data_IF_792925298948
#
_entry.id   IF_792925298948
#
_cell.length_a   1.000
_cell.length_b   1.000
_cell.length_c   1.000
_cell.angle_alpha   90.00
_cell.angle_beta   90.00
_cell.angle_gamma   90.00
#
_symmetry.space_group_name_H-M   'P 1'
#
loop_
_entity.id
_entity.type
_entity.pdbx_description
1 polymer ?
#
# COMPACT_ATOMS: atom_id res chain seq x y z
N UNK A 1 20.90 49.51 -9.20
CA UNK A 1 20.29 48.89 -10.47
C UNK A 1 19.36 47.51 -10.69
N UNK A 2 18.46 47.16 -10.31
CA UNK A 2 18.14 46.16 -10.32
C UNK A 2 16.91 45.39 -11.17
N UNK A 3 16.75 44.54 -11.49
CA UNK A 3 15.07 43.80 -12.43
C UNK A 3 15.66 44.17 -13.81
N UNK A 4 15.74 42.56 -14.80
CA UNK A 4 14.67 41.40 -14.30
C UNK A 4 15.10 40.32 -15.51
N UNK A 5 15.58 39.42 -15.34
CA UNK A 5 15.67 38.10 -15.83
C UNK A 5 14.40 37.87 -15.60
N UNK A 6 13.46 37.90 -16.92
CA UNK A 6 12.00 37.20 -17.57
C UNK A 6 12.29 35.59 -17.50
N UNK A 7 11.80 34.59 -16.13
CA UNK A 7 11.89 33.76 -16.26
C UNK A 7 10.53 33.49 -16.98
N UNK A 8 10.56 33.09 -18.15
CA UNK A 8 9.64 32.58 -19.12
C UNK A 8 8.65 31.39 -18.28
N UNK A 9 7.85 31.37 -17.61
CA UNK A 9 6.81 30.95 -16.91
C UNK A 9 6.43 29.89 -17.93
N UNK A 10 6.96 28.81 -18.66
CA UNK A 10 6.20 27.92 -19.22
C UNK A 10 4.60 27.69 -18.66
N UNK A 11 3.66 28.11 -19.26
CA UNK A 11 2.32 27.68 -19.15
C UNK A 11 1.81 26.82 -18.70
N UNK A 12 1.67 26.56 -17.12
CA UNK A 12 1.75 24.99 -16.77
C UNK A 12 0.33 24.45 -17.45
N UNK A 13 0.17 23.54 -17.83
CA UNK A 13 -1.44 22.91 -18.98
C UNK A 13 -1.39 21.79 -17.77
N UNK A 14 -2.61 21.14 -18.37
CA UNK A 14 -2.76 19.61 -18.05
C UNK A 14 -2.56 19.21 -16.48
N UNK A 15 -2.12 18.37 -16.21
CA UNK A 15 -1.81 17.68 -15.02
C UNK A 15 -0.89 18.51 -13.77
N UNK A 16 -0.26 19.81 -14.48
CA UNK A 16 0.83 20.44 -13.95
C UNK A 16 -0.42 21.68 -13.21
N UNK A 17 -0.99 22.34 -13.85
CA UNK A 17 -1.54 22.98 -13.35
C UNK A 17 -3.28 22.51 -12.43
N UNK A 18 -3.45 21.00 -12.56
CA UNK A 18 -4.69 20.41 -11.28
C UNK A 18 -3.61 20.56 -10.26
N UNK A 19 -2.62 20.05 -10.70
CA UNK A 19 -1.89 19.80 -9.12
C UNK A 19 -0.91 21.03 -8.42
N UNK A 20 -1.02 21.88 -8.74
CA UNK A 20 -0.75 23.40 -8.72
C UNK A 20 -2.13 23.77 -8.01
N UNK A 21 -3.42 23.49 -8.72
CA UNK A 21 -4.55 24.38 -8.00
C UNK A 21 -5.08 23.20 -6.86
N UNK A 22 -4.79 22.33 -6.55
CA UNK A 22 -4.84 21.23 -5.48
C UNK A 22 -4.30 22.06 -4.39
N UNK A 23 -2.58 21.93 -4.67
CA UNK A 23 -1.93 22.55 -3.66
C UNK A 23 -2.32 24.39 -3.11
N UNK A 24 -2.39 25.26 -4.22
CA UNK A 24 -2.69 26.65 -3.55
C UNK A 24 -4.17 26.67 -3.12
N UNK A 25 -5.26 25.75 -3.41
CA UNK A 25 -6.42 25.37 -2.43
C UNK A 25 -6.50 24.75 -1.50
N UNK A 26 -5.47 23.65 -1.20
CA UNK A 26 -5.56 23.09 0.09
C UNK A 26 -6.89 21.82 -0.44
N UNK A 27 -6.87 21.44 -1.48
CA UNK A 27 -7.47 20.72 -1.69
C UNK A 27 -6.83 19.30 -2.50
N UNK A 28 -5.92 18.40 -2.18
CA UNK A 28 -4.87 17.78 -2.77
C UNK A 28 -6.01 16.41 -2.04
N UNK A 29 -6.21 16.21 -3.32
CA UNK A 29 -7.02 14.79 -3.68
C UNK A 29 -6.77 13.18 -4.58
N UNK A 30 -6.73 11.99 -4.13
CA UNK A 30 -6.66 11.20 -4.95
C UNK A 30 -7.53 9.92 -5.01
N UNK A 31 -7.20 8.90 -5.71
CA UNK A 31 -8.28 7.46 -5.57
C UNK A 31 -7.34 6.61 -4.88
N UNK A 32 -7.82 5.97 -4.24
CA UNK A 32 -7.32 4.99 -3.43
C UNK A 32 -7.60 3.11 -3.86
N UNK A 33 -8.21 3.42 -4.92
CA UNK A 33 -8.17 2.20 -6.00
C UNK A 33 -8.66 0.77 -4.85
N UNK A 34 -9.75 0.77 -3.91
CA UNK A 34 -9.94 0.24 -3.07
C UNK A 34 -10.19 -1.35 -3.93
N UNK A 35 -11.07 -1.10 -4.81
CA UNK A 35 -10.98 -2.50 -5.35
C UNK A 35 -9.75 -3.35 -5.96
N UNK A 36 -8.98 -3.03 -7.14
CA UNK A 36 -7.47 -3.08 -7.32
C UNK A 36 -6.97 -3.80 -5.86
N UNK A 37 -6.65 -2.66 -5.21
CA UNK A 37 -5.81 -3.18 -4.14
C UNK A 37 -6.32 -4.31 -2.82
N UNK A 38 -7.64 -4.67 -3.01
CA UNK A 38 -8.32 -5.70 -2.34
C UNK A 38 -8.02 -6.70 -3.22
N UNK A 39 -8.24 -7.07 -4.77
CA UNK A 39 -8.31 -7.97 -5.69
C UNK A 39 -6.26 -8.28 -5.63
N UNK A 40 -5.80 -7.60 -5.40
CA UNK A 40 -3.76 -7.70 -4.93
C UNK A 40 -3.95 -8.56 -4.16
N UNK A 41 -4.51 -7.82 -2.81
CA UNK A 41 -3.84 -8.85 -1.31
C UNK A 41 -4.79 -10.28 -1.24
N UNK A 42 -6.39 -10.23 -1.94
CA UNK A 42 -6.48 -12.02 -2.32
C UNK A 42 -5.48 -12.63 -3.30
N UNK A 43 -4.69 -12.14 -4.01
CA UNK A 43 -4.04 -12.36 -5.37
C UNK A 43 -2.84 -13.20 -3.94
N UNK A 44 -2.21 -12.08 -3.33
CA UNK A 44 -1.26 -12.68 -2.26
C UNK A 44 -1.99 -13.72 -1.09
N UNK A 45 -2.70 -13.55 -1.16
CA UNK A 45 -3.72 -14.46 0.17
C UNK A 45 -3.55 -16.35 -0.69
N UNK A 46 -4.27 -16.36 -2.18
CA UNK A 46 -3.99 -17.38 -2.83
C UNK A 46 -2.80 -18.19 -3.07
N UNK A 47 -1.76 -17.16 -3.11
CA UNK A 47 -0.48 -17.56 -2.92
C UNK A 47 0.38 -18.25 -1.90
N UNK A 48 -0.24 -17.67 -0.86
CA UNK A 48 -0.14 -17.86 0.81
C UNK A 48 -0.78 -19.54 1.09
N UNK A 49 -1.70 -19.97 0.56
CA UNK A 49 -2.35 -20.70 0.48
C UNK A 49 -1.92 -21.98 -0.25
N UNK A 50 -1.03 -21.79 -1.33
CA UNK A 50 -0.72 -22.87 -1.85
C UNK A 50 0.37 -23.10 -1.42
N UNK A 51 1.81 -22.18 -1.12
CA UNK A 51 2.74 -22.21 -0.63
C UNK A 51 2.64 -22.74 0.86
N UNK A 52 1.28 -23.12 1.88
CA UNK A 52 1.09 -23.64 2.76
C UNK A 52 0.78 -24.59 2.27
N UNK A 53 0.24 -25.13 1.79
CA UNK A 53 -0.44 -26.52 1.02
C UNK A 53 1.20 -27.42 0.78
N UNK A 54 1.39 -26.88 0.12
CA UNK A 54 2.89 -27.27 -0.15
C UNK A 54 4.08 -27.94 0.77
N UNK A 55 4.01 -26.88 1.61
CA UNK A 55 5.35 -26.99 2.54
C UNK A 55 4.71 -27.86 4.08
N UNK A 56 3.32 -28.12 3.91
CA UNK A 56 2.40 -29.03 4.57
C UNK A 56 2.93 -30.43 4.04
N UNK A 57 2.46 -30.59 2.48
CA UNK A 57 2.76 -31.68 2.36
C UNK A 57 4.05 -32.08 1.91
N UNK A 58 5.15 -31.74 2.19
CA UNK A 58 6.62 -31.70 2.52
C UNK A 58 6.95 -31.97 3.46
N UNK A 59 6.89 -30.88 4.53
CA UNK A 59 6.96 -31.66 5.74
C UNK A 59 6.07 -32.94 6.06
N UNK A 60 4.82 -33.31 5.68
CA UNK A 60 4.10 -34.65 5.84
C UNK A 60 5.38 -35.90 5.52
N UNK A 61 5.57 -35.37 4.07
CA UNK A 61 6.97 -36.51 3.58
C UNK A 61 7.75 -36.87 4.04
N UNK A 62 8.74 -35.82 4.23
CA UNK A 62 9.69 -35.62 5.09
C UNK A 62 9.96 -36.41 6.38
N UNK A 63 8.36 -36.48 7.38
CA UNK A 63 8.40 -36.98 8.38
C UNK A 63 7.91 -38.51 8.37
N UNK A 64 7.74 -39.30 7.16
CA UNK A 64 7.83 -40.84 6.65
C UNK A 64 9.28 -40.68 6.64
N UNK A 65 10.23 -40.15 6.40
CA UNK A 65 11.46 -40.51 6.08
C UNK A 65 12.05 -41.23 7.18
N UNK A 66 13.12 -42.16 6.85
CA UNK A 66 14.36 -42.35 8.51
C UNK A 66 15.33 -42.01 8.70
N UNK A 67 15.88 -41.13 7.85
CA UNK A 67 16.87 -40.41 8.05
C UNK A 67 16.76 -39.09 8.68
N UNK A 68 17.63 -38.10 8.78
CA UNK A 68 17.45 -36.60 9.35
C UNK A 68 16.73 -35.56 8.93
N UNK A 69 15.68 -36.04 8.00
CA UNK A 69 14.67 -35.26 7.39
C UNK A 69 13.11 -35.34 8.10
N UNK A 70 13.08 -36.93 9.33
CA UNK A 70 12.06 -36.64 10.33
C UNK A 70 12.41 -36.05 11.05
N UNK A 71 13.37 -35.46 11.45
CA UNK A 71 13.55 -34.08 12.61
C UNK A 71 13.44 -32.50 12.37
N UNK A 72 13.04 -32.25 10.77
CA UNK A 72 12.97 -30.91 10.54
C UNK A 72 12.38 -30.13 11.02
N UNK A 73 10.97 -30.99 11.72
CA UNK A 73 10.26 -30.59 12.53
C UNK A 73 10.21 -29.52 14.00
N UNK A 74 11.41 -30.31 14.61
CA UNK A 74 12.10 -30.03 15.49
C UNK A 74 13.78 -29.38 15.71
N UNK A 75 14.30 -29.43 14.75
CA UNK A 75 15.60 -29.08 14.26
C UNK A 75 15.81 -28.08 13.63
N UNK A 76 15.91 -26.89 13.49
CA UNK A 76 15.92 -25.84 12.24
C UNK A 76 17.73 -26.05 11.66
N UNK A 77 18.32 -26.43 12.07
CA UNK A 77 19.60 -26.35 11.50
C UNK A 77 20.03 -27.52 10.71
N UNK A 78 19.48 -28.92 10.48
CA UNK A 78 19.22 -30.14 9.93
C UNK A 78 18.37 -29.54 8.81
N UNK A 79 16.90 -28.68 8.98
CA UNK A 79 16.15 -28.30 7.76
C UNK A 79 17.47 -27.60 7.17
N UNK A 80 17.58 -25.95 7.51
CA UNK A 80 18.33 -25.45 6.77
C UNK A 80 19.55 -26.02 6.01
N UNK A 81 20.67 -27.10 6.58
CA UNK A 81 21.39 -27.25 6.30
C UNK A 81 21.29 -28.64 5.14
N UNK A 82 20.05 -28.95 4.61
CA UNK A 82 19.76 -30.25 3.90
C UNK A 82 20.62 -30.43 2.70
N UNK A 83 20.04 -29.57 1.74
CA UNK A 83 20.83 -29.17 0.74
C UNK A 83 22.65 -29.45 0.60
N UNK A 84 23.25 -28.73 1.71
CA UNK A 84 24.63 -29.15 1.97
C UNK A 84 24.89 -30.32 2.29
N UNK A 85 23.69 -31.19 2.94
CA UNK A 85 24.44 -32.34 3.46
C UNK A 85 23.88 -33.33 2.31
N UNK A 86 23.86 -32.96 1.12
CA UNK A 86 23.45 -33.90 -0.20
C UNK A 86 21.57 -34.09 -0.09
N UNK A 87 20.87 -33.06 0.38
CA UNK A 87 19.16 -33.23 0.47
C UNK A 87 19.10 -32.47 -1.15
N UNK A 88 17.38 -32.34 -0.89
CA UNK A 88 17.20 -31.28 -1.96
C UNK A 88 16.76 -30.05 -1.44
N UNK A 89 17.15 -29.64 0.09
CA UNK A 89 16.27 -28.85 0.40
C UNK A 89 14.72 -28.01 -0.06
N UNK A 90 14.46 -29.01 -0.48
CA UNK A 90 12.89 -28.26 -0.48
C UNK A 90 12.15 -27.41 0.47
N UNK A 91 11.52 -28.69 1.65
CA UNK A 91 11.19 -27.82 2.65
C UNK A 91 11.79 -26.57 3.52
N UNK A 92 13.00 -26.34 2.86
CA UNK A 92 13.16 -24.99 3.73
C UNK A 92 13.15 -23.81 2.53
N UNK A 93 13.34 -23.85 1.36
CA UNK A 93 13.02 -23.31 0.46
C UNK A 93 11.88 -22.95 0.16
N UNK A 94 10.76 -23.44 0.61
CA UNK A 94 9.26 -23.85 1.19
C UNK A 94 8.90 -22.67 1.94
N UNK A 95 9.78 -22.98 3.08
CA UNK A 95 9.42 -21.95 4.41
C UNK A 95 10.03 -20.99 3.97
N UNK A 96 11.45 -20.39 3.02
CA UNK A 96 11.85 -19.36 2.98
C UNK A 96 10.83 -18.08 1.86
N UNK A 97 9.85 -19.13 0.89
CA UNK A 97 9.17 -18.53 0.28
C UNK A 97 7.69 -18.04 1.08
N UNK A 98 7.25 -18.75 1.70
CA UNK A 98 6.66 -18.44 3.05
C UNK A 98 6.57 -17.39 3.64
N UNK A 99 8.26 -16.93 3.81
CA UNK A 99 8.54 -16.11 5.04
C UNK A 99 8.66 -14.71 3.84
N UNK A 100 8.96 -15.09 2.62
CA UNK A 100 8.88 -13.98 2.05
C UNK A 100 7.33 -13.17 1.68
N UNK A 101 6.64 -14.17 1.02
CA UNK A 101 5.24 -13.41 1.16
C UNK A 101 4.75 -13.24 2.19
N UNK A 102 4.99 -13.54 3.18
CA UNK A 102 4.50 -13.15 4.58
C UNK A 102 4.60 -11.88 4.68
N UNK A 103 5.87 -11.64 4.33
CA UNK A 103 6.05 -10.30 4.93
C UNK A 103 5.27 -9.25 3.49
N UNK A 104 5.31 -9.80 2.35
CA UNK A 104 4.55 -8.93 1.39
C UNK A 104 2.88 -8.50 1.41
N UNK A 105 2.52 -9.58 1.78
CA UNK A 105 1.07 -9.60 2.24
C UNK A 105 1.19 -8.95 3.71
N UNK A 106 1.91 -9.15 4.82
CA UNK A 106 1.43 -7.99 5.97
C UNK A 106 1.73 -6.33 5.11
N UNK A 107 2.87 -6.59 5.04
CA UNK A 107 3.26 -4.44 4.10
C UNK A 107 1.81 -4.17 3.58
N UNK A 108 1.69 -5.19 2.60
CA UNK A 108 0.09 -4.81 2.06
C UNK A 108 -0.86 -4.72 2.47
N UNK A 109 -1.62 -5.43 3.69
CA UNK A 109 -2.27 -5.31 4.84
C UNK A 109 -1.86 -3.56 5.05
N UNK A 110 -0.85 -3.47 5.97
CA UNK A 110 -0.77 -2.31 6.51
C UNK A 110 -0.74 -1.15 5.40
N UNK A 111 -0.48 -0.81 4.80
CA UNK A 111 -0.79 -0.08 3.43
C UNK A 111 -2.21 0.24 3.27
N UNK A 112 -2.85 -0.93 3.04
CA UNK A 112 -4.46 -0.55 2.80
C UNK A 112 -5.00 0.01 4.10
N UNK A 113 -4.55 -0.36 4.99
CA UNK A 113 -5.26 -0.02 6.85
C UNK A 113 -4.74 1.57 6.45
N UNK A 114 -3.82 1.75 6.25
CA UNK A 114 -3.25 3.07 6.58
C UNK A 114 -4.27 4.23 5.51
N UNK A 115 -4.09 3.46 4.38
CA UNK A 115 -5.01 4.24 3.08
C UNK A 115 -6.41 4.54 3.57
N UNK A 116 -7.23 3.65 3.95
CA UNK A 116 -8.54 3.30 4.37
C UNK A 116 -8.66 4.17 5.46
N UNK A 117 -7.46 4.56 6.89
CA UNK A 117 -7.58 5.60 7.56
C UNK A 117 -7.63 6.97 7.22
N UNK A 118 -7.07 7.32 6.19
CA UNK A 118 -7.42 8.57 5.49
C UNK A 118 -8.97 9.18 5.62
N UNK A 119 -8.94 10.12 5.42
CA UNK A 119 -10.22 11.13 5.52
C UNK A 119 -10.72 11.19 3.85
N UNK A 120 -12.06 11.11 4.12
CA UNK A 120 -12.32 11.11 2.30
C UNK A 120 -13.08 12.80 2.32
N UNK A 121 -12.79 13.41 1.02
CA UNK A 121 -13.01 14.81 0.52
C UNK A 121 -15.01 14.80 0.88
N UNK A 122 -15.41 15.89 1.56
CA UNK A 122 -16.54 16.36 1.44
C UNK A 122 -16.96 16.45 -0.02
N UNK A 123 -18.17 16.28 -0.57
CA UNK A 123 -18.73 16.75 -1.41
C UNK A 123 -18.69 17.92 -2.22
N UNK A 124 -18.37 18.96 -1.63
CA UNK A 124 -18.05 20.02 -2.00
C UNK A 124 -16.82 20.30 -2.41
N UNK A 125 -15.78 20.26 -1.55
CA UNK A 125 -14.48 19.44 -2.22
C UNK A 125 -13.51 19.12 -3.28
N UNK A 126 -14.61 17.96 -3.39
CA UNK A 126 -14.25 17.27 -4.81
C UNK A 126 -15.12 17.91 -5.91
N UNK A 127 -16.21 18.77 -5.48
CA UNK A 127 -16.83 19.55 -6.67
C UNK A 127 -16.27 20.87 -7.09
N UNK A 128 -15.15 21.07 -6.65
CA UNK A 128 -14.70 22.24 -6.40
C UNK A 128 -13.65 21.81 -7.50
N UNK A 129 -13.15 20.52 -7.32
CA UNK A 129 -11.77 19.85 -8.30
C UNK A 129 -12.67 19.40 -9.18
N UNK A 130 -13.71 18.89 -9.29
CA UNK A 130 -14.12 18.10 -10.36
C UNK A 130 -14.68 19.59 -11.51
N UNK A 131 -15.33 20.66 -11.03
CA UNK A 131 -15.58 21.84 -11.67
C UNK A 131 -13.91 23.10 -12.07
N UNK A 132 -13.33 22.61 -11.14
CA UNK A 132 -11.93 22.76 -12.21
C UNK A 132 -11.82 22.74 -13.19
N UNK A 133 -11.30 21.16 -13.24
CA UNK A 133 -11.16 20.24 -14.56
C UNK A 133 -12.41 20.83 -15.53
N UNK A 134 -13.17 20.92 -15.32
CA UNK A 134 -14.39 21.12 -16.70
C UNK A 134 -13.79 22.70 -16.94
N UNK A 135 -13.81 23.34 -16.40
CA UNK A 135 -13.66 25.08 -16.67
C UNK A 135 -12.45 25.44 -17.19
N UNK A 136 -13.36 26.15 -18.87
CA UNK A 136 -12.33 27.07 -19.55
C UNK A 136 -11.34 28.00 -18.75
N UNK A 137 -12.51 28.92 -18.10
CA UNK A 137 -12.13 29.92 -17.51
C UNK A 137 -11.57 29.70 -15.59
N UNK A 138 -11.41 28.87 -15.19
CA UNK A 138 -10.61 28.53 -14.19
C UNK A 138 -9.08 28.07 -14.42
N UNK A 139 -8.83 27.84 -15.86
CA UNK A 139 -7.57 27.47 -16.63
C UNK A 139 -7.87 25.93 -16.69
N UNK A 140 -8.80 25.48 -16.37
CA UNK A 140 -8.66 23.77 -16.01
C UNK A 140 -9.40 23.14 -17.46
N UNK A 141 -9.18 23.54 -18.74
CA UNK A 141 -9.69 22.89 -20.11
C UNK A 141 -8.61 23.18 -20.77
N UNK A 142 -7.54 22.50 -19.97
CA UNK A 142 -6.28 21.67 -20.73
C UNK A 142 -6.58 20.54 -21.39
N UNK A 143 -8.44 19.86 -22.11
CA UNK A 143 -8.86 18.95 -22.38
C UNK A 143 -7.92 17.52 -21.79
N UNK A 144 -8.17 17.08 -20.64
CA UNK A 144 -7.77 15.57 -20.01
C UNK A 144 -8.26 14.91 -21.08
N UNK A 145 -6.98 14.54 -22.01
CA UNK A 145 -7.61 13.34 -22.88
C UNK A 145 -7.80 11.83 -22.68
N UNK A 146 -7.14 11.77 -21.05
CA UNK A 146 -6.94 10.38 -20.68
C UNK A 146 -7.95 9.60 -20.17
N UNK A 147 -8.28 8.45 -19.70
CA UNK A 147 -9.26 7.70 -19.39
C UNK A 147 -9.69 8.01 -17.96
N UNK A 148 -8.78 8.93 -16.99
CA UNK A 148 -8.82 8.92 -15.81
C UNK A 148 -9.38 10.37 -15.74
N UNK A 149 -9.49 11.43 -16.27
CA UNK A 149 -9.89 12.49 -16.01
C UNK A 149 -11.23 13.15 -17.24
N UNK A 150 -10.93 12.67 -18.42
CA UNK A 150 -11.67 12.95 -19.02
C UNK A 150 -13.10 12.71 -19.45
N UNK A 151 -13.20 12.36 -19.08
CA UNK A 151 -14.77 11.72 -18.52
C UNK A 151 -15.68 10.97 -19.65
N UNK A 152 -15.18 9.97 -20.11
CA UNK A 152 -15.44 9.29 -21.53
C UNK A 152 -16.31 8.03 -21.26
N UNK A 153 -16.98 7.62 -21.27
CA UNK A 153 -17.71 6.43 -21.31
C UNK A 153 -17.10 5.27 -21.85
N UNK A 154 -16.34 4.20 -21.22
CA UNK A 154 -17.28 3.73 -19.69
C UNK A 154 -16.63 4.42 -18.42
N UNK A 155 -15.64 5.03 -19.04
CA UNK A 155 -14.57 5.22 -17.66
C UNK A 155 -15.20 6.89 -17.44
N UNK A 156 -16.12 7.36 -16.32
CA UNK A 156 -16.25 8.53 -15.32
C UNK A 156 -15.13 8.58 -14.86
N UNK A 157 -14.68 10.03 -14.91
CA UNK A 157 -13.76 11.29 -14.05
C UNK A 157 -13.50 10.25 -12.89
N UNK A 158 -12.35 10.63 -12.54
CA UNK A 158 -12.02 9.94 -11.06
C UNK A 158 -12.46 10.76 -9.82
N UNK A 159 -12.98 11.99 -10.28
CA UNK A 159 -13.65 12.71 -9.43
C UNK A 159 -15.10 12.88 -9.86
N UNK A 160 -15.26 12.07 -10.37
CA UNK A 160 -17.20 12.04 -10.68
C UNK A 160 -17.65 11.71 -9.22
N UNK A 161 -18.95 12.23 -8.30
CA UNK A 161 -20.02 11.82 -7.42
C UNK A 161 -19.37 10.53 -7.43
N UNK A 162 -19.58 9.78 -8.17
CA UNK A 162 -19.87 7.98 -8.17
C UNK A 162 -18.69 7.27 -7.63
N UNK A 163 -17.46 8.35 -7.32
CA UNK A 163 -15.89 7.76 -7.23
C UNK A 163 -15.77 8.13 -6.00
N UNK A 164 -16.58 9.14 -5.05
CA UNK A 164 -16.23 9.96 -3.52
C UNK A 164 -15.75 9.14 -3.03
N UNK A 165 -16.39 7.98 -2.44
CA UNK A 165 -16.43 6.76 -1.45
C UNK A 165 -14.74 6.03 -1.56
N UNK A 166 -14.23 6.30 -2.92
CA UNK A 166 -12.75 5.71 -3.14
C UNK A 166 -11.92 6.98 -3.39
N UNK A 167 -11.59 8.04 -2.55
CA UNK A 167 -11.10 9.26 -2.73
C UNK A 167 -10.81 9.50 -1.10
N UNK A 168 -9.58 9.77 -1.22
CA UNK A 168 -8.24 10.50 -0.17
C UNK A 168 -8.55 11.83 -0.13
N UNK A 169 -8.55 12.73 0.96
CA UNK A 169 -8.39 13.53 1.23
C UNK A 169 -7.17 14.01 1.98
N UNK A 170 -6.09 14.52 1.48
CA UNK A 170 -4.92 14.95 1.97
C UNK A 170 -4.17 16.01 2.52
N UNK A 171 -5.06 17.32 2.32
CA UNK A 171 -5.05 18.74 3.06
C UNK A 171 -5.15 18.56 4.21
N UNK A 172 -4.27 19.79 4.91
CA UNK A 172 -3.96 20.02 6.79
C UNK A 172 -6.15 20.58 6.83
N UNK A 173 -5.69 19.97 7.85
CA UNK A 173 -7.00 20.84 9.18
C UNK A 173 -6.67 21.42 9.56
N UNK A 174 -7.02 22.55 8.93
CA UNK A 174 -6.77 23.80 10.38
C UNK A 174 -7.66 24.31 11.84
N UNK A 175 -7.93 22.79 12.20
CA UNK A 175 -8.75 22.66 13.21
C UNK A 175 -8.35 21.22 13.48
N UNK A 176 -7.33 20.89 14.70
CA UNK A 176 -7.34 19.55 15.63
C UNK A 176 -7.72 18.81 15.41
N UNK A 177 -7.52 17.45 14.89
CA UNK A 177 -7.38 16.01 15.31
C UNK A 177 -6.63 15.24 14.64
N UNK A 178 -5.09 15.21 15.05
CA UNK A 178 -4.09 14.62 14.34
C UNK A 178 -4.14 12.80 13.60
N UNK A 179 -3.77 12.69 12.51
CA UNK A 179 -3.71 11.75 11.85
C UNK A 179 -3.07 10.79 12.41
N UNK A 180 -1.98 11.15 13.32
CA UNK A 180 -1.35 10.34 14.59
C UNK A 180 -2.38 9.54 15.65
N UNK A 181 -3.51 10.01 16.17
CA UNK A 181 -4.47 9.89 16.77
C UNK A 181 -5.36 8.85 16.48
N UNK A 182 -5.79 8.74 15.35
CA UNK A 182 -6.50 7.46 14.85
C UNK A 182 -5.62 6.18 14.57
N UNK A 183 -4.12 7.02 14.29
CA UNK A 183 -3.14 5.41 14.12
C UNK A 183 -2.60 4.88 15.38
N UNK A 184 -2.97 5.38 16.69
CA UNK A 184 -2.61 5.05 17.85
C UNK A 184 -4.01 4.54 18.58
N UNK A 185 -5.28 4.41 18.33
CA UNK A 185 -6.38 3.97 18.47
C UNK A 185 -6.60 3.00 18.18
N UNK A 186 -6.23 2.29 17.72
CA UNK A 186 -6.28 1.03 16.49
C UNK A 186 -5.71 -0.40 17.84
N UNK A 187 -6.40 -1.36 17.58
CA UNK A 187 -5.80 -2.43 18.66
C UNK A 187 -4.70 -2.94 18.84
N UNK A 188 -3.84 -2.48 17.88
CA UNK A 188 -2.04 -2.94 17.45
C UNK A 188 -1.06 -2.70 18.72
N UNK A 189 -1.55 -1.68 19.85
CA UNK A 189 -0.26 -1.40 20.88
C UNK A 189 -0.38 -2.19 21.76
N UNK A 190 -0.22 -3.38 21.82
CA UNK A 190 -0.22 -4.03 23.54
C UNK A 190 1.34 -5.13 22.94
N UNK A 191 1.84 -5.46 22.27
CA UNK A 191 3.34 -6.00 21.54
C UNK A 191 4.44 -5.34 21.87
N UNK A 192 4.17 -3.85 22.12
CA UNK A 192 5.82 -3.03 21.58
C UNK A 192 6.60 -2.61 23.03
N UNK A 193 5.92 -3.21 24.27
CA UNK A 193 7.25 -3.42 25.56
C UNK A 193 7.59 -4.76 25.95
N UNK A 194 7.72 -5.81 25.42
CA UNK A 194 7.49 -6.71 26.04
C UNK A 194 8.87 -7.50 25.20
N UNK A 195 9.25 -6.96 24.05
CA UNK A 195 11.11 -7.52 23.17
C UNK A 195 11.79 -7.16 23.71
N UNK A 196 12.18 -5.36 24.49
CA UNK A 196 13.05 -4.99 24.46
C UNK A 196 13.73 -5.19 25.98
N UNK A 197 14.33 -6.65 26.39
CA UNK A 197 15.16 -6.49 27.79
C UNK A 197 16.63 -6.99 26.84
N UNK A 198 17.75 -6.42 27.02
CA UNK A 198 19.22 -6.64 27.14
C UNK A 198 19.43 -7.68 27.76
N UNK A 199 20.05 -9.15 27.03
CA UNK A 199 20.54 -10.20 27.47
C UNK A 199 22.37 -9.48 28.46
N UNK A 200 22.34 -9.00 29.98
CA UNK A 200 23.21 -9.09 30.21
C UNK A 200 24.05 -10.39 30.61
N UNK A 201 25.26 -10.39 29.66
CA UNK A 201 26.37 -11.41 29.93
C UNK A 201 26.83 -11.31 31.15
N UNK A 202 27.01 -11.66 32.70
CA UNK A 202 28.08 -11.86 33.23
C UNK A 202 29.00 -13.17 33.05
N UNK A 203 30.81 -13.07 33.23
CA UNK A 203 31.47 -13.85 33.18
C UNK A 203 31.36 -15.07 34.34
#
# INVERSE_FOLDING_TARGET
MNTGATQQTLSARGYSMLARFMVDREHVMLKQYRELAVQDLLYLQAELCDLQYDLAQQTHADSQQQDVRRFYDREWWHLQSDESRGGDGKQWQLALQVRTKLREYYAAIKQYEAIGAMRQPSDHQRHMVYTFIQSESLGGNCQFLGRDLGDLPPCPSVFASSNIRDLVFLGEDTGEDDLLSRLFRGPGMRLFHHVWKPLKVRP
#
